data_IF_867906752437
#
_entry.id   IF_867906752437
#
_cell.length_a   1.000
_cell.length_b   1.000
_cell.length_c   1.000
_cell.angle_alpha   90.00
_cell.angle_beta   90.00
_cell.angle_gamma   90.00
#
_symmetry.space_group_name_H-M   'P 1'
#
loop_
_entity.id
_entity.type
_entity.pdbx_description
1 polymer ?
#
# COMPACT_ATOMS: atom_id res chain seq x y z
N UNK A 1 5.17 8.63 13.52
CA UNK A 1 4.73 7.18 13.75
C UNK A 1 3.51 6.92 14.55
N UNK A 2 2.77 6.28 13.72
CA UNK A 2 1.78 5.18 14.66
C UNK A 2 2.37 3.88 14.92
N UNK A 3 2.50 3.64 15.66
CA UNK A 3 2.79 2.00 16.04
C UNK A 3 1.80 1.56 16.31
N UNK A 4 1.21 0.21 15.58
CA UNK A 4 0.75 -0.69 15.70
C UNK A 4 1.28 -1.93 16.93
N UNK A 5 1.04 -2.52 17.92
CA UNK A 5 1.43 -3.15 18.78
C UNK A 5 -0.25 -4.30 19.56
N UNK A 6 -0.09 -5.07 18.41
CA UNK A 6 -1.21 -5.58 18.87
C UNK A 6 -0.47 -7.16 19.71
N UNK A 7 -0.95 -7.45 20.99
CA UNK A 7 -0.81 -8.43 22.16
C UNK A 7 -2.46 -9.23 21.18
N UNK A 8 -2.62 -10.05 21.00
CA UNK A 8 -3.58 -11.06 20.57
C UNK A 8 -3.43 -12.66 21.49
N UNK A 9 -4.66 -12.65 22.08
CA UNK A 9 -4.35 -13.88 22.94
C UNK A 9 -5.84 -14.55 22.78
N UNK A 10 -5.13 -16.05 23.20
CA UNK A 10 -6.54 -17.14 22.95
C UNK A 10 -5.72 -17.71 24.13
N UNK A 11 -6.69 -18.61 24.90
CA UNK A 11 -7.09 -19.62 26.12
C UNK A 11 -7.38 -21.17 25.38
N UNK A 12 -6.68 -22.13 25.76
CA UNK A 12 -7.17 -23.31 25.53
C UNK A 12 -7.32 -24.18 27.02
N UNK A 13 -8.33 -24.38 27.56
CA UNK A 13 -9.42 -24.63 28.71
C UNK A 13 -8.34 -25.98 29.25
N UNK A 14 -7.81 -26.08 30.93
CA UNK A 14 -7.70 -27.73 31.12
C UNK A 14 -7.99 -28.43 30.66
N UNK A 15 -9.07 -28.44 30.89
CA UNK A 15 -10.55 -29.43 29.85
C UNK A 15 -10.20 -29.94 28.84
N UNK A 16 -9.99 -29.13 28.46
CA UNK A 16 -9.57 -29.63 26.76
C UNK A 16 -8.52 -30.19 26.58
N UNK A 17 -7.30 -29.73 27.47
CA UNK A 17 -5.59 -30.19 27.47
C UNK A 17 -6.05 -32.13 27.71
N UNK A 18 -6.77 -31.62 28.63
CA UNK A 18 -6.96 -33.46 29.77
C UNK A 18 -7.72 -34.83 28.86
N UNK A 19 -8.65 -33.87 28.28
CA UNK A 19 -9.57 -34.70 27.11
C UNK A 19 -8.88 -34.64 25.52
N UNK A 20 -7.59 -34.70 25.50
CA UNK A 20 -6.84 -34.52 24.29
C UNK A 20 -7.15 -33.74 23.73
N UNK A 21 -8.66 -33.25 23.68
CA UNK A 21 -9.03 -32.08 22.00
C UNK A 21 -7.89 -31.13 21.81
N UNK A 22 -6.85 -31.18 22.08
CA UNK A 22 -6.09 -29.85 22.01
C UNK A 22 -5.05 -30.02 20.31
N UNK A 23 -5.35 -31.20 19.93
CA UNK A 23 -5.04 -32.15 17.97
C UNK A 23 -5.44 -31.06 17.45
N UNK A 24 -6.95 -31.45 17.71
CA UNK A 24 -7.93 -30.65 16.95
C UNK A 24 -8.55 -29.18 16.66
N UNK A 25 -8.28 -28.65 18.03
CA UNK A 25 -8.66 -27.05 18.14
C UNK A 25 -7.39 -26.40 18.16
N UNK A 26 -5.89 -26.71 18.75
CA UNK A 26 -5.14 -25.56 18.80
C UNK A 26 -4.19 -25.73 17.48
N UNK A 27 -4.01 -26.31 16.24
CA UNK A 27 -3.68 -26.24 15.40
C UNK A 27 -4.37 -24.70 14.46
N UNK A 28 -5.76 -25.04 14.14
CA UNK A 28 -6.21 -24.09 13.56
C UNK A 28 -6.12 -23.33 14.09
N UNK A 29 -6.32 -23.08 15.52
CA UNK A 29 -6.41 -21.88 16.33
C UNK A 29 -5.29 -20.80 15.97
N UNK A 30 -4.19 -21.96 16.45
CA UNK A 30 -2.59 -20.96 15.94
C UNK A 30 -2.34 -20.39 14.43
N UNK A 31 -2.94 -21.07 13.69
CA UNK A 31 -2.78 -20.87 12.00
C UNK A 31 -3.79 -19.48 12.02
N UNK A 32 -4.88 -18.94 12.36
CA UNK A 32 -5.79 -18.40 12.90
C UNK A 32 -5.30 -17.33 13.18
N UNK A 33 -4.51 -17.32 14.48
CA UNK A 33 -4.01 -16.27 14.72
C UNK A 33 -2.50 -15.81 14.10
N UNK A 34 -2.10 -16.16 13.06
CA UNK A 34 -0.71 -15.60 12.32
C UNK A 34 -1.87 -15.20 11.11
N UNK A 35 -2.99 -15.82 10.70
CA UNK A 35 -3.68 -15.45 9.24
C UNK A 35 -3.97 -14.19 9.63
N UNK A 36 -4.30 -13.78 10.73
CA UNK A 36 -5.44 -12.55 11.82
C UNK A 36 -3.81 -11.44 11.98
N UNK A 37 -2.92 -11.58 12.20
CA UNK A 37 -1.57 -10.63 12.47
C UNK A 37 -1.46 -9.97 11.04
N UNK A 38 -1.20 -11.54 9.98
CA UNK A 38 -1.14 -11.08 8.45
C UNK A 38 -1.83 -9.97 7.93
N UNK A 39 -3.64 -10.58 8.46
CA UNK A 39 -4.28 -9.56 7.49
C UNK A 39 -4.64 -8.02 7.93
N UNK A 40 -4.27 -7.85 9.25
CA UNK A 40 -4.22 -6.64 10.21
C UNK A 40 -2.81 -5.84 9.29
N UNK A 41 -1.75 -6.44 9.45
CA UNK A 41 -0.70 -5.75 8.48
C UNK A 41 -0.88 -5.17 7.27
N UNK A 42 -1.17 -6.28 6.44
CA UNK A 42 -2.12 -5.62 5.17
C UNK A 42 -2.92 -4.74 5.28
N UNK A 43 -3.87 -4.41 5.97
CA UNK A 43 -4.72 -3.44 6.39
C UNK A 43 -4.18 -2.20 6.43
N UNK A 44 -3.34 -2.41 7.52
CA UNK A 44 -2.60 -1.26 7.97
C UNK A 44 -1.47 -0.63 7.02
N UNK A 45 -1.12 -1.10 6.35
CA UNK A 45 -0.52 -1.41 5.23
C UNK A 45 -1.36 -0.44 4.02
N UNK A 46 -1.78 -1.26 3.62
CA UNK A 46 -3.02 -0.30 2.45
C UNK A 46 -3.60 0.78 2.70
N UNK A 47 -4.39 1.34 4.77
CA UNK A 47 -4.18 2.42 4.79
C UNK A 47 -3.61 3.79 5.00
N UNK A 48 -2.43 3.42 4.41
CA UNK A 48 -1.59 4.89 3.81
C UNK A 48 -2.12 5.64 2.73
N UNK A 49 -2.68 4.28 1.66
CA UNK A 49 -2.85 4.81 0.55
C UNK A 49 -4.47 5.07 0.64
N UNK A 50 -5.11 4.84 1.62
CA UNK A 50 -6.51 4.86 2.13
C UNK A 50 -6.81 6.13 2.26
N UNK A 51 -5.36 6.68 3.11
CA UNK A 51 -5.86 7.84 3.98
C UNK A 51 -4.65 8.98 3.44
N UNK A 52 -4.06 8.70 2.18
CA UNK A 52 -3.30 9.58 1.43
C UNK A 52 -3.48 11.00 1.27
N UNK A 53 -4.36 11.34 0.94
CA UNK A 53 -5.32 12.61 0.96
C UNK A 53 -5.25 13.24 2.06
N UNK A 54 -5.21 12.74 3.11
CA UNK A 54 -5.54 13.09 4.69
C UNK A 54 -4.29 13.42 5.08
N UNK A 55 -4.15 14.76 5.88
CA UNK A 55 -2.51 14.63 6.42
C UNK A 55 -2.61 14.29 7.82
N UNK A 56 -1.66 13.52 8.00
CA UNK A 56 -1.56 12.91 9.59
C UNK A 56 0.08 13.46 9.92
N UNK A 57 -0.09 14.36 10.67
CA UNK A 57 1.66 14.75 11.69
C UNK A 57 1.96 13.67 12.20
N UNK A 58 2.01 12.38 12.67
CA UNK A 58 2.60 11.77 12.91
C UNK A 58 3.06 10.49 11.74
N UNK A 59 2.72 10.86 10.81
CA UNK A 59 3.02 9.60 9.72
C UNK A 59 4.42 10.22 8.48
N UNK A 60 4.13 11.97 8.55
CA UNK A 60 4.77 12.41 7.44
C UNK A 60 5.66 13.83 7.35
N UNK A 61 6.05 13.99 6.42
CA UNK A 61 6.78 14.56 5.63
C UNK A 61 6.98 16.01 5.35
N UNK A 62 6.44 16.41 4.62
CA UNK A 62 6.98 17.92 4.48
C UNK A 62 5.76 18.91 5.42
N UNK A 63 4.53 18.60 6.24
CA UNK A 63 3.44 19.16 6.62
C UNK A 63 1.85 18.90 5.81
N UNK A 64 1.94 18.23 4.33
CA UNK A 64 1.18 17.85 3.75
C UNK A 64 0.48 16.57 3.96
N UNK A 65 -0.36 16.40 3.36
CA UNK A 65 -0.54 14.81 2.91
C UNK A 65 0.30 14.28 1.53
N UNK A 66 0.02 12.63 1.83
CA UNK A 66 0.85 12.41 1.10
C UNK A 66 0.53 12.40 -0.44
N UNK A 67 -0.42 12.31 -1.22
CA UNK A 67 -1.16 12.64 -2.58
C UNK A 67 -1.40 14.44 -2.14
N UNK A 68 -0.93 15.46 -1.98
CA UNK A 68 -1.26 16.34 -2.31
C UNK A 68 -0.92 17.36 -3.94
N UNK A 69 -1.74 18.57 -4.20
CA UNK A 69 -1.59 19.23 -4.98
C UNK A 69 -0.58 20.63 -4.59
N UNK A 70 -0.17 20.81 -3.44
CA UNK A 70 0.46 21.75 -2.89
C UNK A 70 1.80 21.89 -1.80
N UNK A 71 2.47 20.29 -2.33
CA UNK A 71 3.81 20.26 -1.71
C UNK A 71 4.68 21.42 -1.78
N UNK A 72 5.36 21.66 -0.50
CA UNK A 72 6.26 22.88 -1.03
C UNK A 72 7.68 22.62 -1.40
N UNK A 73 7.88 23.80 -2.14
CA UNK A 73 9.55 23.37 -2.48
C UNK A 73 10.16 24.78 -2.34
N UNK A 74 11.11 25.67 -2.79
CA UNK A 74 11.90 26.87 -2.78
C UNK A 74 11.67 27.05 -4.02
N UNK A 75 10.80 28.36 -3.45
CA UNK A 75 10.08 28.65 -4.80
C UNK A 75 8.87 28.64 -5.53
N UNK A 76 7.98 27.57 -4.47
CA UNK A 76 6.69 27.22 -4.98
C UNK A 76 5.94 26.21 -4.81
N UNK A 77 5.40 25.27 -5.45
CA UNK A 77 5.00 24.48 -5.02
C UNK A 77 4.75 23.41 -5.99
N UNK A 78 4.47 21.67 -5.54
CA UNK A 78 4.70 20.93 -6.80
C UNK A 78 3.89 19.79 -6.35
N UNK A 79 2.74 19.49 -7.44
CA UNK A 79 1.85 18.32 -7.19
C UNK A 79 2.10 17.22 -7.65
N UNK A 80 1.74 15.68 -6.83
CA UNK A 80 2.07 14.76 -7.31
C UNK A 80 0.41 14.21 -7.70
N UNK A 81 -1.00 14.90 -7.51
CA UNK A 81 -1.84 14.73 -8.06
C UNK A 81 -2.41 15.23 -9.43
N UNK A 82 -3.75 14.77 -10.37
CA UNK A 82 -4.11 15.34 -11.09
C UNK A 82 -4.93 16.41 -10.62
N UNK A 83 -4.99 17.64 -11.04
CA UNK A 83 -5.47 19.07 -11.19
C UNK A 83 -7.02 18.64 -10.60
N UNK A 84 -7.86 18.08 -11.88
CA UNK A 84 -9.21 17.13 -11.99
C UNK A 84 -9.15 15.72 -11.37
N UNK A 85 -9.25 15.14 -10.10
CA UNK A 85 -9.76 13.46 -9.81
C UNK A 85 -10.26 12.92 -11.26
N UNK A 86 -9.35 11.37 -11.85
CA UNK A 86 -9.48 11.34 -13.38
C UNK A 86 -9.44 9.76 -13.24
N UNK A 87 -10.48 9.06 -13.89
CA UNK A 87 -10.39 7.63 -14.00
C UNK A 87 -9.54 6.81 -14.42
N UNK A 88 -8.60 5.79 -14.21
CA UNK A 88 -7.77 5.44 -14.76
C UNK A 88 -8.36 4.90 -16.12
N UNK A 89 -7.54 5.24 -17.06
CA UNK A 89 -7.33 4.98 -18.23
C UNK A 89 -5.93 5.38 -19.38
N UNK A 90 -5.98 4.66 -20.29
CA UNK A 90 -4.27 5.28 -20.99
C UNK A 90 -3.99 6.82 -21.14
N UNK A 91 -5.15 7.59 -21.23
CA UNK A 91 -4.58 9.01 -21.52
C UNK A 91 -4.41 9.23 -20.28
N UNK A 92 -5.34 8.97 -19.26
CA UNK A 92 -4.65 9.78 -17.50
C UNK A 92 -3.43 8.89 -17.27
N UNK A 93 -3.33 7.24 -17.49
CA UNK A 93 -1.95 7.08 -16.77
C UNK A 93 -0.54 7.37 -18.11
N UNK A 94 -0.79 7.92 -18.83
CA UNK A 94 0.26 8.34 -19.77
C UNK A 94 0.16 10.22 -18.91
N UNK A 95 -0.41 10.52 -18.97
CA UNK A 95 -0.43 11.89 -18.80
C UNK A 95 0.16 12.45 -16.81
N UNK A 96 -0.28 10.98 -16.09
CA UNK A 96 0.94 11.29 -15.24
C UNK A 96 2.01 10.61 -15.11
N UNK A 97 2.55 9.81 -15.76
CA UNK A 97 4.03 9.63 -16.05
C UNK A 97 4.95 10.78 -16.96
N UNK A 98 4.13 11.65 -17.59
CA UNK A 98 4.62 12.98 -18.22
C UNK A 98 4.50 13.85 -17.24
N UNK A 99 3.68 14.08 -16.02
CA UNK A 99 3.27 14.59 -14.99
C UNK A 99 4.75 14.36 -13.86
N UNK A 100 5.24 13.46 -13.88
CA UNK A 100 6.06 13.02 -12.81
C UNK A 100 7.12 13.01 -13.17
N UNK A 101 7.09 13.19 -14.77
CA UNK A 101 8.85 13.41 -15.41
C UNK A 101 9.32 14.96 -15.71
N UNK A 102 8.13 15.45 -15.64
CA UNK A 102 8.31 17.09 -15.66
C UNK A 102 8.32 17.84 -14.70
N UNK A 103 7.27 17.80 -13.72
CA UNK A 103 6.89 18.37 -12.56
C UNK A 103 7.45 18.35 -11.22
N UNK A 104 8.11 17.07 -11.47
CA UNK A 104 9.05 16.72 -9.74
C UNK A 104 10.22 17.25 -9.80
N UNK A 105 10.30 17.99 -8.65
CA UNK A 105 11.68 18.65 -8.44
C UNK A 105 11.83 18.39 -6.95
N UNK A 106 13.27 18.73 -6.50
CA UNK A 106 13.90 18.42 -5.47
C UNK A 106 13.19 19.97 -4.79
N UNK A 107 14.11 20.03 -3.17
CA UNK A 107 13.65 20.91 -2.40
C UNK A 107 14.12 22.24 -2.87
N UNK A 108 14.82 22.28 -3.50
CA UNK A 108 15.93 23.51 -4.02
C UNK A 108 15.21 24.12 -5.61
N UNK A 109 13.90 22.98 -5.99
CA UNK A 109 13.92 23.42 -7.38
C UNK A 109 13.97 22.79 -8.45
N UNK A 110 15.10 22.10 -8.31
CA UNK A 110 15.83 20.92 -9.28
C UNK A 110 15.29 20.34 -9.78
N UNK A 111 15.01 19.76 -11.17
CA UNK A 111 14.08 18.91 -11.74
C UNK A 111 14.99 17.44 -11.37
N UNK A 112 14.29 16.51 -10.64
CA UNK A 112 14.59 15.23 -10.19
C UNK A 112 14.42 14.20 -11.47
N UNK A 113 15.02 12.73 -11.76
CA UNK A 113 14.73 12.37 -12.45
C UNK A 113 13.60 10.89 -11.56
N UNK A 114 12.46 11.48 -11.83
CA UNK A 114 11.86 10.51 -11.71
C UNK A 114 11.21 9.88 -12.32
N UNK A 115 10.55 8.67 -12.28
CA UNK A 115 9.70 7.67 -13.63
C UNK A 115 8.84 7.13 -12.41
N UNK A 116 7.94 6.34 -13.20
CA UNK A 116 6.76 5.30 -12.88
C UNK A 116 6.95 3.93 -13.04
N UNK A 117 6.81 3.48 -11.87
CA UNK A 117 7.67 2.14 -11.98
C UNK A 117 6.27 1.03 -11.71
N UNK A 118 5.55 0.68 -10.82
CA UNK A 118 4.19 0.34 -10.85
C UNK A 118 3.22 0.54 -10.45
N UNK A 119 2.02 0.47 -11.29
CA UNK A 119 0.70 0.52 -10.94
C UNK A 119 0.16 0.06 -9.91
N UNK A 120 -0.69 0.73 -8.79
CA UNK A 120 -1.13 0.09 -7.61
C UNK A 120 -2.98 0.04 -8.24
N UNK A 121 -3.77 -0.71 -7.95
CA UNK A 121 -5.37 -0.67 -8.33
C UNK A 121 -5.67 -1.51 -7.14
N UNK A 122 -7.06 -1.15 -6.85
CA UNK A 122 -8.13 -1.61 -6.51
C UNK A 122 -8.32 -2.90 -7.18
N UNK A 123 -8.65 -4.08 -6.34
CA UNK A 123 -9.58 -5.38 -7.29
C UNK A 123 -10.44 -4.76 -8.72
N UNK A 124 -11.40 -3.50 -8.36
CA UNK A 124 -12.16 -3.05 -9.47
C UNK A 124 -11.64 -2.65 -10.72
N UNK A 125 -10.47 -2.22 -10.21
CA UNK A 125 -9.58 -1.51 -12.19
C UNK A 125 -8.62 -2.83 -12.45
N UNK A 126 -8.54 -3.83 -11.69
CA UNK A 126 -7.36 -5.10 -11.98
C UNK A 126 -7.66 -5.26 -13.64
N UNK A 127 -9.07 -5.45 -14.14
CA UNK A 127 -9.40 -5.73 -15.57
C UNK A 127 -8.98 -4.61 -16.47
N UNK A 128 -8.91 -3.33 -16.10
CA UNK A 128 -8.27 -2.17 -16.64
C UNK A 128 -6.80 -2.09 -16.46
N UNK A 129 -6.08 -2.59 -15.75
CA UNK A 129 -4.87 -2.21 -15.74
C UNK A 129 -3.85 -3.28 -15.98
N UNK A 130 -4.60 -4.67 -16.83
CA UNK A 130 -4.34 -5.65 -17.48
C UNK A 130 -4.46 -5.59 -18.67
N UNK A 131 -5.11 -4.61 -19.35
CA UNK A 131 -5.44 -3.80 -20.67
C UNK A 131 -4.40 -2.53 -20.78
N UNK A 132 -3.88 -2.29 -19.67
CA UNK A 132 -3.25 -1.21 -19.70
C UNK A 132 -1.66 -1.66 -20.20
N UNK A 133 -1.35 -2.58 -19.20
CA UNK A 133 0.29 -3.02 -19.27
C UNK A 133 0.70 -4.47 -19.64
N UNK A 134 -0.77 -4.93 -20.04
CA UNK A 134 0.30 -6.82 -20.68
C UNK A 134 -0.21 -6.78 -22.17
N UNK A 135 -1.06 -6.33 -22.69
CA UNK A 135 -1.48 -6.01 -24.20
C UNK A 135 -0.49 -5.24 -25.07
N UNK A 136 0.39 -5.52 -26.09
CA UNK A 136 1.10 -4.78 -26.87
C UNK A 136 0.39 -4.37 -27.82
N UNK A 137 -0.62 -4.36 -28.12
CA UNK A 137 -1.62 -3.50 -28.87
C UNK A 137 -2.48 -2.72 -28.07
N UNK A 138 -3.33 -2.15 -28.53
CA UNK A 138 -4.27 -1.21 -28.08
C UNK A 138 -5.72 -1.78 -28.34
N UNK A 139 -5.94 -2.32 -26.69
CA UNK A 139 -7.84 -3.10 -27.51
C UNK A 139 -9.08 -2.02 -28.08
N UNK A 140 -9.59 -2.36 -28.58
CA UNK A 140 -10.64 -1.30 -29.51
C UNK A 140 -10.52 -0.74 -30.17
N UNK A 141 -9.38 -0.78 -31.17
CA UNK A 141 -8.59 -0.28 -32.70
C UNK A 141 -8.93 -0.76 -33.46
N UNK A 142 -9.65 -0.41 -34.41
CA UNK A 142 -9.48 -0.98 -35.86
C UNK A 142 -8.03 -0.93 -36.80
N UNK A 143 -7.13 -0.32 -36.18
CA UNK A 143 -6.02 0.11 -37.10
C UNK A 143 -4.43 -0.24 -36.47
N UNK A 144 -4.70 -1.38 -35.23
CA UNK A 144 -3.42 -2.08 -34.62
C UNK A 144 -2.59 -1.03 -34.33
N UNK A 145 -3.14 -0.27 -32.98
CA UNK A 145 -2.60 0.66 -32.85
C UNK A 145 -1.62 0.46 -31.86
N UNK A 146 -0.21 0.70 -31.10
CA UNK A 146 0.61 0.21 -30.27
C UNK A 146 0.03 0.81 -29.02
N UNK A 147 0.38 -0.09 -27.79
CA UNK A 147 0.17 0.44 -26.50
C UNK A 147 1.42 1.18 -26.51
N UNK A 148 1.64 2.62 -26.07
CA UNK A 148 1.99 3.45 -25.57
C UNK A 148 3.06 3.16 -24.26
N UNK A 149 2.28 2.75 -23.25
CA UNK A 149 2.58 2.97 -22.08
C UNK A 149 3.85 1.25 -21.86
N UNK A 150 3.04 0.10 -23.05
CA UNK A 150 3.90 -0.79 -22.95
C UNK A 150 5.61 -0.43 -23.39
N UNK A 151 5.21 0.07 -24.51
CA UNK A 151 6.69 0.01 -25.32
C UNK A 151 7.16 1.30 -25.23
N UNK A 152 6.92 2.21 -24.29
CA UNK A 152 7.75 3.59 -23.78
C UNK A 152 9.07 2.83 -23.15
N UNK A 153 10.24 3.66 -23.56
CA UNK A 153 11.34 3.50 -22.79
C UNK A 153 11.20 4.23 -21.44
N UNK A 154 11.17 3.52 -20.49
CA UNK A 154 10.51 3.91 -18.91
C UNK A 154 8.81 3.70 -18.67
N UNK A 155 8.70 3.08 -19.55
CA UNK A 155 7.15 2.35 -19.22
C UNK A 155 6.96 1.49 -17.86
N UNK A 156 6.10 0.89 -17.43
CA UNK A 156 5.98 0.57 -16.07
C UNK A 156 6.48 -0.87 -15.65
N UNK A 157 7.79 -0.88 -15.75
CA UNK A 157 9.35 -1.93 -15.48
C UNK A 157 8.55 -2.65 -14.75
N UNK A 158 7.65 -2.77 -13.90
CA UNK A 158 7.00 -3.66 -12.22
C UNK A 158 5.78 -4.12 -12.72
N UNK A 159 4.73 -3.45 -13.85
CA UNK A 159 3.77 -3.83 -13.78
C UNK A 159 2.81 -3.01 -12.96
N UNK A 160 1.86 -3.62 -12.86
CA UNK A 160 0.65 -3.89 -11.64
C UNK A 160 0.96 -4.35 -10.72
N UNK A 161 -0.03 -3.80 -9.71
CA UNK A 161 -0.10 -4.59 -8.39
C UNK A 161 -1.84 -4.12 -7.73
N UNK A 162 -2.22 -5.42 -7.64
CA UNK A 162 -3.43 -5.05 -6.96
C UNK A 162 -3.39 -5.46 -5.64
N UNK A 163 -4.72 -4.48 -5.08
CA UNK A 163 -4.31 -4.11 -3.84
C UNK A 163 -6.10 -4.21 -2.73
N UNK A 164 -6.33 -5.65 -2.15
CA UNK A 164 -7.48 -5.89 -2.14
C UNK A 164 -8.26 -4.99 -0.75
N UNK A 165 -7.05 -4.70 -0.16
CA UNK A 165 -7.63 -3.30 1.05
C UNK A 165 -7.95 -2.23 0.95
N UNK A 166 -7.85 -1.96 -0.43
CA UNK A 166 -8.12 -0.20 -1.18
C UNK A 166 -9.65 -0.21 -0.77
N UNK A 167 -9.80 1.07 -0.20
CA UNK A 167 -11.61 0.86 0.03
C UNK A 167 -12.38 1.97 -0.63
N UNK A 168 -11.43 2.32 -1.88
CA UNK A 168 -12.01 3.25 -3.17
C UNK A 168 -11.93 2.63 -4.08
N UNK A 169 -13.02 1.92 -4.90
CA UNK A 169 -12.96 1.06 -5.89
C UNK A 169 -12.07 1.77 -6.91
N UNK A 170 -12.03 3.33 -7.41
CA UNK A 170 -11.55 4.08 -8.60
C UNK A 170 -10.62 4.67 -7.90
N UNK A 171 -9.97 4.77 -6.81
CA UNK A 171 -8.92 5.04 -6.82
C UNK A 171 -7.56 4.39 -7.05
N UNK A 172 -6.44 4.96 -7.71
CA UNK A 172 -5.52 4.46 -8.28
C UNK A 172 -3.82 5.23 -8.15
N UNK A 173 -2.88 4.72 -8.34
CA UNK A 173 -1.95 4.97 -7.65
C UNK A 173 -0.70 4.94 -8.24
N UNK A 174 0.24 5.52 -8.50
CA UNK A 174 1.88 4.91 -9.36
C UNK A 174 2.54 5.28 -8.87
N UNK A 175 3.09 4.52 -8.19
CA UNK A 175 4.38 4.08 -7.34
C UNK A 175 5.66 4.77 -8.23
N UNK A 176 6.54 5.81 -7.99
CA UNK A 176 8.34 5.85 -8.68
C UNK A 176 9.03 5.01 -8.49
N UNK A 177 10.53 5.61 -9.14
CA UNK A 177 11.31 5.03 -8.68
C UNK A 177 12.08 5.41 -7.47
N UNK A 178 11.57 6.66 -6.82
CA UNK A 178 12.14 7.27 -5.93
C UNK A 178 11.53 6.28 -4.42
N UNK A 179 12.31 6.28 -3.59
CA UNK A 179 12.12 5.97 -2.33
C UNK A 179 11.41 6.91 -1.46
N UNK A 180 9.96 5.81 -0.54
CA UNK A 180 9.55 7.42 0.47
C UNK A 180 8.08 6.85 1.15
N UNK A 181 8.11 5.72 1.09
CA UNK A 181 7.08 4.52 1.67
C UNK A 181 8.07 4.02 2.57
N UNK A 182 7.29 3.71 3.92
CA UNK A 182 8.55 2.98 5.06
C UNK A 182 7.57 2.13 5.52
N UNK A 183 8.31 0.96 6.03
CA UNK A 183 7.45 -0.32 6.65
C UNK A 183 8.89 -0.16 7.55
N UNK A 184 8.35 0.06 8.50
CA UNK A 184 9.50 -0.55 9.92
C UNK A 184 9.13 -1.37 10.89
N UNK A 185 9.49 -2.27 11.21
CA UNK A 185 9.66 -3.35 11.97
C UNK A 185 10.50 -3.21 13.47
N UNK A 186 9.71 -3.34 14.35
CA UNK A 186 10.68 -3.01 15.67
C UNK A 186 10.77 -4.26 16.29
N UNK A 187 9.85 -5.05 16.47
CA UNK A 187 9.93 -6.50 16.89
C UNK A 187 8.59 -7.40 16.02
N UNK A 188 9.66 -8.27 15.42
CA UNK A 188 9.20 -9.40 14.12
C UNK A 188 7.92 -10.11 15.53
N UNK A 189 7.00 -10.78 14.49
CA UNK A 189 5.88 -11.70 15.20
C UNK A 189 6.61 -12.94 15.61
N UNK A 190 6.31 -12.59 17.41
CA UNK A 190 6.67 -13.78 17.93
C UNK A 190 5.75 -14.23 18.76
N UNK A 191 5.46 -15.58 19.49
CA UNK A 191 4.70 -15.93 20.12
C UNK A 191 4.79 -16.93 21.08
N UNK A 192 3.97 -16.96 22.27
CA UNK A 192 4.37 -17.52 23.82
C UNK A 192 3.31 -18.15 24.47
N UNK A 193 3.82 -18.89 25.05
CA UNK A 193 2.75 -20.13 25.79
C UNK A 193 2.95 -19.91 26.98
N UNK A 194 1.92 -19.33 28.04
CA UNK A 194 2.14 -19.93 29.77
C UNK A 194 0.79 -20.24 29.79
N UNK A 195 0.89 -21.20 31.01
CA UNK A 195 -0.32 -21.52 32.05
C UNK A 195 -0.43 -20.41 33.20
N UNK A 196 -1.65 -20.52 32.72
CA UNK A 196 -2.27 -19.68 33.62
C UNK A 196 -2.37 -20.01 35.32
N UNK A 197 -1.56 -19.06 36.01
CA UNK A 197 -2.32 -20.05 37.47
C UNK A 197 -3.19 -19.90 38.08
N UNK A 198 -4.39 -19.26 37.72
CA UNK A 198 -5.73 -19.12 38.51
C UNK A 198 -6.58 -20.25 38.04
N UNK A 199 -6.80 -20.28 36.76
CA UNK A 199 -7.25 -20.81 35.70
C UNK A 199 -7.00 -22.17 35.39
N UNK A 200 -5.51 -22.69 35.55
CA UNK A 200 -4.56 -23.70 34.80
C UNK A 200 -4.51 -24.19 33.32
N UNK A 201 -5.56 -22.80 32.89
CA UNK A 201 -5.38 -22.91 31.34
C UNK A 201 -4.41 -22.27 30.31
N UNK A 202 -4.16 -22.99 29.46
CA UNK A 202 -3.18 -22.59 28.67
C UNK A 202 -3.59 -21.33 27.56
N UNK A 203 -2.63 -20.39 28.06
CA UNK A 203 -2.76 -18.95 27.41
C UNK A 203 -1.61 -19.20 25.83
N UNK A 204 -1.87 -18.80 24.57
CA UNK A 204 -1.29 -18.58 23.65
C UNK A 204 -1.31 -16.84 23.39
N UNK A 205 -0.04 -16.19 23.52
CA UNK A 205 -0.19 -15.08 22.96
C UNK A 205 0.78 -14.82 21.32
N UNK A 206 0.46 -13.94 21.00
CA UNK A 206 0.83 -12.98 19.45
C UNK A 206 1.50 -11.92 19.70
N UNK A 207 2.70 -11.57 19.45
CA UNK A 207 2.86 -10.13 19.39
C UNK A 207 3.80 -9.86 18.32
N UNK A 208 3.77 -8.65 17.85
CA UNK A 208 4.27 -7.55 16.69
C UNK A 208 4.61 -6.11 17.12
N UNK A 209 5.32 -5.40 16.88
CA UNK A 209 5.19 -4.26 16.78
C UNK A 209 6.12 -3.71 15.67
N UNK A 210 5.14 -2.40 14.65
CA UNK A 210 5.77 -2.60 13.37
C UNK A 210 4.96 -1.08 13.67
N UNK A 211 5.22 -0.02 12.40
CA UNK A 211 4.99 0.63 11.63
C UNK A 211 4.81 0.80 10.54
N UNK A 212 3.99 1.71 9.81
CA UNK A 212 3.50 1.95 8.26
C UNK A 212 3.96 3.77 7.87
N UNK A 213 4.72 4.31 7.66
CA UNK A 213 4.58 5.66 7.03
C UNK A 213 4.94 6.54 5.50
N UNK A 214 5.74 7.32 5.69
CA UNK A 214 5.74 7.94 4.31
C UNK A 214 6.62 9.43 4.57
N UNK A 215 8.21 9.67 3.90
CA UNK A 215 9.11 10.42 4.47
C UNK A 215 9.33 11.27 2.96
N UNK A 216 8.87 11.32 1.94
CA UNK A 216 8.76 11.61 0.92
C UNK A 216 7.79 11.41 -0.23
N UNK A 217 7.35 12.24 -0.46
CA UNK A 217 5.60 12.24 -1.04
C UNK A 217 6.54 12.14 -2.81
N UNK A 218 7.03 12.40 -3.52
CA UNK A 218 7.92 11.80 -4.60
C UNK A 218 8.18 10.29 -5.09
N UNK A 219 7.87 10.01 -3.84
CA UNK A 219 7.35 8.17 -4.33
C UNK A 219 5.97 7.69 -4.83
N UNK A 220 5.22 8.42 -4.78
CA UNK A 220 4.04 8.42 -5.49
C UNK A 220 3.07 9.72 -6.29
N UNK A 221 2.76 9.11 -7.36
CA UNK A 221 1.43 9.61 -7.74
C UNK A 221 -0.10 9.26 -7.86
N UNK A 222 -0.68 10.17 -6.94
CA UNK A 222 -2.05 9.34 -6.63
C UNK A 222 -3.33 9.75 -7.48
N UNK A 223 -4.50 9.55 -7.96
CA UNK A 223 -5.78 10.03 -8.07
C UNK A 223 -6.94 9.50 -7.61
N UNK A 224 -7.90 10.33 -7.00
CA UNK A 224 -8.92 9.49 -6.02
C UNK A 224 -10.30 10.19 -6.71
N UNK A 225 -10.79 9.68 -7.51
CA UNK A 225 -12.34 9.88 -8.49
C UNK A 225 -13.15 9.70 -7.62
N UNK A 226 -14.04 10.27 -7.51
CA UNK A 226 -15.46 10.04 -6.88
C UNK A 226 -16.41 9.59 -7.38
#
# INVERSE_FOLDING_TARGET
>A
VQTCALPICYAITRKAVDDNLYKTQFMPSNLGLIDSFQQTKEIYGANVLNTATTYNASVGGDGKALVASDHPIDGGTVSNTPSVQVDLNEATLLNAMIAIRTNFKDQAGLKVFARGRRLVVPPALEPVAIRLTKTELRPGTADNDVNAIMMTAGGLPEGYMVNDYLTSARAWFLLTNIDGLSYMERIKFETDMQVDFVTDNLLVKGYERYSFGYYNWRSIYGSFPT
#
